data_IF_843102743889
#
_entry.id   IF_843102743889
#
_cell.length_a   1.000
_cell.length_b   1.000
_cell.length_c   1.000
_cell.angle_alpha   90.00
_cell.angle_beta   90.00
_cell.angle_gamma   90.00
#
_symmetry.space_group_name_H-M   'P 1'
#
loop_
_entity.id
_entity.type
_entity.pdbx_description
1 polymer ?
#
# COMPACT_ATOMS: atom_id res chain seq x y z
N UNK A 1 -4.24 -8.63 -1.12
CA UNK A 1 -4.10 -8.62 -2.59
C UNK A 1 -4.91 -8.10 -3.46
N UNK A 2 -5.83 -9.08 -3.49
CA UNK A 2 -6.67 -8.42 -4.87
C UNK A 2 -7.73 -7.56 -4.61
N UNK A 3 -8.17 -6.99 -3.29
CA UNK A 3 -8.99 -6.27 -2.90
C UNK A 3 -7.70 -4.62 -3.21
N UNK A 4 -6.88 -4.87 -2.84
CA UNK A 4 -5.84 -3.51 -3.02
C UNK A 4 -5.71 -3.61 -4.31
N UNK A 5 -5.75 -4.47 -5.31
CA UNK A 5 -5.18 -4.23 -6.71
C UNK A 5 -6.37 -3.51 -7.64
N UNK A 6 -7.59 -3.78 -6.88
CA UNK A 6 -9.04 -3.37 -7.34
C UNK A 6 -9.02 -1.74 -7.24
N UNK A 7 -8.73 -1.29 -5.72
CA UNK A 7 -8.93 -0.22 -4.96
C UNK A 7 -7.67 0.64 -6.06
N UNK A 8 -6.50 0.17 -6.01
CA UNK A 8 -5.35 0.91 -6.63
C UNK A 8 -5.78 1.48 -8.23
N UNK A 9 -6.66 0.50 -8.87
CA UNK A 9 -7.29 0.91 -10.44
C UNK A 9 -8.72 1.97 -10.22
N UNK A 10 -9.22 1.61 -8.98
CA UNK A 10 -10.45 2.86 -8.56
C UNK A 10 -9.97 3.70 -8.63
N UNK A 11 -8.84 4.28 -7.81
CA UNK A 11 -8.59 5.41 -6.99
C UNK A 11 -7.47 6.06 -8.14
N UNK A 12 -6.81 5.67 -9.59
CA UNK A 12 -6.21 5.75 -10.71
C UNK A 12 -4.78 6.13 -10.07
N UNK A 13 -4.01 4.92 -8.96
CA UNK A 13 -3.11 5.09 -8.77
C UNK A 13 -2.38 4.45 -9.82
N UNK A 14 -2.38 3.54 -10.01
CA UNK A 14 -1.89 2.47 -11.29
C UNK A 14 -0.43 2.12 -10.75
N UNK A 15 -0.38 1.50 -9.38
CA UNK A 15 1.31 0.89 -8.85
C UNK A 15 1.11 -0.44 -8.39
N UNK A 16 -0.15 -0.48 -8.29
CA UNK A 16 -0.15 -2.05 -7.82
C UNK A 16 0.10 -2.98 -9.21
N UNK A 17 1.21 -4.21 -8.99
CA UNK A 17 0.96 -5.56 -10.18
C UNK A 17 -0.42 -6.08 -10.34
N UNK A 18 -0.98 -6.49 -11.78
CA UNK A 18 -2.30 -7.32 -12.11
C UNK A 18 -2.16 -8.45 -11.39
N UNK A 19 -3.27 -8.75 -10.43
CA UNK A 19 -3.61 -9.79 -9.52
C UNK A 19 -5.00 -10.12 -9.82
N UNK A 20 -5.41 -11.45 -9.24
CA UNK A 20 -6.54 -12.27 -10.25
C UNK A 20 -6.41 -13.77 -9.13
N UNK A 21 -7.74 -14.17 -8.82
CA UNK A 21 -7.93 -15.02 -7.73
C UNK A 21 -8.26 -16.45 -8.93
N UNK A 22 -7.44 -17.54 -8.86
CA UNK A 22 -8.01 -18.20 -9.59
C UNK A 22 -7.78 -20.04 -8.91
N UNK A 23 -8.87 -21.15 -9.01
CA UNK A 23 -9.08 -21.70 -8.89
C UNK A 23 -8.12 -23.39 -9.60
N UNK A 24 -7.00 -23.48 -9.70
CA UNK A 24 -6.42 -24.39 -10.42
C UNK A 24 -7.14 -25.73 -10.03
N UNK A 25 -7.23 -26.80 -11.06
CA UNK A 25 -7.22 -27.84 -11.61
C UNK A 25 -6.31 -28.48 -12.88
N UNK A 26 -5.01 -28.90 -12.42
CA UNK A 26 -4.36 -29.61 -13.30
C UNK A 26 -3.72 -30.62 -12.12
N UNK A 27 -3.00 -31.25 -13.13
CA UNK A 27 -2.89 -32.85 -12.76
C UNK A 27 -0.97 -32.55 -12.30
N UNK A 28 -0.60 -31.84 -13.38
CA UNK A 28 1.16 -31.40 -13.18
C UNK A 28 1.21 -30.30 -12.08
N UNK A 29 0.31 -29.45 -11.55
CA UNK A 29 0.16 -29.12 -10.17
C UNK A 29 0.38 -29.52 -8.70
N UNK A 30 1.61 -29.64 -7.92
CA UNK A 30 0.96 -30.20 -6.43
C UNK A 30 -0.06 -30.05 -6.31
N UNK A 31 -0.32 -31.20 -5.27
CA UNK A 31 -1.87 -30.92 -4.70
C UNK A 31 -1.86 -29.85 -3.20
N UNK A 32 -1.31 -28.93 -2.78
CA UNK A 32 -0.96 -27.72 -2.36
C UNK A 32 -1.37 -26.81 -3.26
N UNK A 33 -1.72 -26.98 -4.59
CA UNK A 33 -2.15 -25.72 -5.43
C UNK A 33 -3.16 -26.18 -5.91
N UNK A 34 -4.24 -26.93 -5.48
CA UNK A 34 -5.30 -27.65 -6.37
C UNK A 34 -6.22 -28.03 -5.20
N UNK A 35 -5.72 -28.10 -4.51
CA UNK A 35 -6.70 -28.47 -3.12
C UNK A 35 -7.43 -27.31 -2.25
N UNK A 36 -8.92 -27.01 -2.07
CA UNK A 36 -9.05 -26.40 -1.60
C UNK A 36 -9.76 -25.35 -1.90
N UNK A 37 -9.59 -23.92 -1.25
CA UNK A 37 -9.60 -22.64 -1.68
C UNK A 37 -9.29 -21.65 -3.02
N UNK A 38 -9.54 -20.80 -3.63
CA UNK A 38 -8.83 -20.68 -4.99
C UNK A 38 -7.53 -19.79 -4.03
N UNK A 39 -6.63 -19.62 -5.15
CA UNK A 39 -4.89 -18.73 -4.88
C UNK A 39 -5.51 -17.78 -5.57
N UNK A 40 -4.37 -16.56 -4.82
CA UNK A 40 -4.27 -15.58 -5.53
C UNK A 40 -3.09 -15.60 -6.98
N UNK A 41 -3.19 -15.40 -7.92
CA UNK A 41 -2.47 -15.00 -9.06
C UNK A 41 -1.63 -14.20 -8.97
N UNK A 42 -0.29 -13.44 -8.99
CA UNK A 42 0.29 -11.90 -9.31
C UNK A 42 0.84 -12.05 -10.34
N UNK A 43 0.86 -11.12 -11.28
CA UNK A 43 1.61 -10.58 -12.50
C UNK A 43 3.41 -10.70 -12.18
N UNK A 44 4.16 -11.75 -12.32
CA UNK A 44 5.91 -11.32 -12.31
C UNK A 44 6.21 -10.21 -13.21
N UNK A 45 6.65 -9.46 -12.54
CA UNK A 45 6.94 -8.54 -13.11
C UNK A 45 9.06 -8.12 -13.42
N UNK A 46 9.77 -8.66 -14.21
CA UNK A 46 10.95 -8.74 -14.11
C UNK A 46 11.93 -7.01 -14.22
N UNK A 47 11.21 -6.81 -14.60
CA UNK A 47 11.77 -5.07 -14.72
C UNK A 47 11.59 -4.53 -12.83
N UNK A 48 10.89 -5.21 -11.90
CA UNK A 48 11.21 -4.73 -10.83
C UNK A 48 12.93 -4.67 -10.45
N UNK A 49 13.17 -4.01 -9.87
CA UNK A 49 14.51 -3.67 -9.47
C UNK A 49 14.40 -4.34 -7.76
N UNK A 50 15.83 -4.78 -7.70
CA UNK A 50 16.02 -5.36 -6.36
C UNK A 50 17.39 -5.58 -5.87
N UNK A 51 17.97 -4.84 -4.66
CA UNK A 51 19.19 -5.25 -4.54
C UNK A 51 19.74 -5.74 -4.45
N UNK A 52 21.01 -6.13 -4.86
CA UNK A 52 21.74 -7.18 -5.24
C UNK A 52 22.52 -7.38 -3.83
N UNK A 53 21.72 -8.15 -2.71
CA UNK A 53 21.92 -8.60 -1.35
C UNK A 53 20.88 -9.81 -1.11
N UNK A 54 21.76 -10.92 -0.54
CA UNK A 54 21.26 -12.53 -0.44
C UNK A 54 19.76 -12.37 0.80
N UNK A 55 19.78 -11.21 1.58
CA UNK A 55 18.66 -11.22 2.24
C UNK A 55 17.83 -10.12 2.82
N UNK A 56 18.05 -9.20 1.24
CA UNK A 56 17.63 -7.88 1.23
C UNK A 56 16.54 -7.99 -0.41
N UNK A 57 16.35 -8.76 -0.72
CA UNK A 57 15.39 -9.18 -2.24
C UNK A 57 14.03 -7.97 -1.85
N UNK A 58 13.61 -7.59 -0.61
CA UNK A 58 12.23 -6.60 -0.65
C UNK A 58 12.59 -5.33 -1.16
N UNK A 59 13.54 -4.62 -1.85
CA UNK A 59 13.47 -3.14 -1.69
C UNK A 59 14.66 -2.80 -3.04
N UNK A 60 14.10 -1.44 -3.75
CA UNK A 60 15.30 -0.96 -4.52
C UNK A 60 16.27 -0.32 -3.99
N UNK A 61 15.38 0.19 -2.76
CA UNK A 61 16.17 1.31 -2.23
C UNK A 61 16.30 1.61 -0.95
N UNK A 62 17.46 1.04 -0.01
CA UNK A 62 17.64 1.24 1.38
C UNK A 62 17.08 2.30 2.09
N UNK A 63 16.11 2.54 2.84
CA UNK A 63 15.40 3.22 3.75
C UNK A 63 15.15 3.04 4.99
N UNK A 64 15.85 3.75 5.85
CA UNK A 64 14.99 4.12 7.48
C UNK A 64 14.17 4.89 7.56
N UNK A 65 13.32 4.78 8.39
CA UNK A 65 12.13 5.76 8.87
C UNK A 65 12.80 7.00 8.93
N UNK A 66 13.70 7.18 9.91
CA UNK A 66 14.62 8.65 9.75
C UNK A 66 14.79 9.55 8.57
N UNK A 67 15.86 8.53 7.57
CA UNK A 67 16.08 9.33 6.58
C UNK A 67 15.10 9.73 5.45
N UNK A 68 13.75 8.19 5.39
CA UNK A 68 12.45 8.90 4.87
C UNK A 68 11.60 9.96 5.35
N UNK A 69 11.60 10.30 6.32
CA UNK A 69 11.13 11.22 7.03
C UNK A 69 11.99 12.76 6.62
N UNK A 70 13.31 12.67 6.60
CA UNK A 70 13.85 13.78 6.15
C UNK A 70 14.04 13.42 4.52
N UNK A 71 14.02 12.75 3.83
CA UNK A 71 13.34 12.51 2.29
C UNK A 71 12.33 13.49 2.46
N UNK A 72 11.18 13.39 2.74
CA UNK A 72 9.34 13.89 2.64
C UNK A 72 10.05 15.69 2.49
N UNK A 73 11.12 16.03 3.48
CA UNK A 73 11.08 17.21 3.88
C UNK A 73 12.14 17.80 2.53
N UNK A 74 12.78 17.42 1.65
CA UNK A 74 13.64 17.59 1.00
C UNK A 74 12.32 17.63 -1.06
N UNK A 75 11.37 16.86 -0.99
CA UNK A 75 10.24 17.16 -2.30
C UNK A 75 11.38 16.52 -2.84
N UNK A 76 11.73 15.90 -3.17
CA UNK A 76 12.35 15.65 -4.47
C UNK A 76 12.15 15.59 -5.86
N UNK A 77 12.55 16.05 -6.95
CA UNK A 77 11.53 15.86 -8.33
C UNK A 77 10.71 17.46 -8.36
N UNK A 78 10.97 18.05 -7.19
CA UNK A 78 10.04 19.19 -7.40
C UNK A 78 10.56 20.55 -6.59
N UNK A 79 11.33 20.59 -5.55
CA UNK A 79 12.36 21.46 -4.89
C UNK A 79 14.02 20.92 -4.99
N UNK A 80 14.18 19.84 -4.66
CA UNK A 80 15.35 19.08 -4.77
C UNK A 80 15.60 18.51 -6.28
N UNK A 81 16.56 18.22 -7.04
CA UNK A 81 17.10 17.28 -7.87
C UNK A 81 16.76 15.97 -7.58
N UNK A 82 16.24 15.15 -8.26
CA UNK A 82 15.80 13.57 -7.92
C UNK A 82 17.23 12.60 -7.93
N UNK A 83 18.08 13.46 -8.68
CA UNK A 83 19.36 12.38 -8.65
C UNK A 83 20.53 13.24 -7.86
N UNK A 84 19.72 13.66 -7.13
CA UNK A 84 20.87 14.25 -5.87
C UNK A 84 20.79 12.95 -5.05
N UNK A 85 22.23 12.96 -4.17
CA UNK A 85 22.02 12.00 -3.70
C UNK A 85 21.75 11.62 -1.99
N UNK A 86 21.05 12.56 -1.45
CA UNK A 86 19.80 12.80 -0.77
C UNK A 86 18.64 12.35 -1.11
N UNK A 87 18.39 12.05 -1.93
CA UNK A 87 17.05 11.69 -2.92
C UNK A 87 17.18 10.30 -3.47
N UNK A 88 15.84 9.48 -3.26
CA UNK A 88 16.23 8.38 -3.88
C UNK A 88 16.04 7.55 -5.45
N UNK A 89 15.96 8.85 -6.03
CA UNK A 89 15.28 8.73 -7.51
C UNK A 89 14.28 8.63 -7.71
N UNK A 90 13.25 8.58 -6.97
CA UNK A 90 11.53 9.11 -6.82
C UNK A 90 10.74 9.95 -6.61
N UNK A 91 9.97 10.43 -7.68
CA UNK A 91 9.28 11.94 -7.00
C UNK A 91 8.00 11.69 -5.82
N UNK A 92 8.35 13.27 -5.39
CA UNK A 92 8.19 13.40 -3.86
C UNK A 92 6.30 13.11 -3.91
N UNK A 93 5.22 13.30 -4.69
CA UNK A 93 4.51 12.73 -5.02
C UNK A 93 3.77 11.21 -5.13
N UNK A 94 4.96 10.44 -5.53
CA UNK A 94 4.90 9.02 -5.26
C UNK A 94 4.92 8.52 -3.82
N UNK A 95 5.65 8.90 -2.75
CA UNK A 95 5.16 9.06 -1.20
C UNK A 95 3.88 9.42 -0.88
N UNK A 96 3.11 10.53 -1.18
CA UNK A 96 1.61 10.93 -0.92
C UNK A 96 1.02 9.91 -1.50
N UNK A 97 0.92 9.02 -2.89
CA UNK A 97 0.56 8.24 -3.40
C UNK A 97 0.46 6.98 -2.48
N UNK A 98 1.52 6.58 -2.21
CA UNK A 98 1.92 5.30 -0.97
C UNK A 98 1.10 5.66 -0.07
N UNK A 99 1.58 6.77 0.67
CA UNK A 99 0.96 6.75 1.86
C UNK A 99 -0.77 6.66 1.76
N UNK A 100 -1.60 7.67 0.94
CA UNK A 100 -2.91 7.22 1.03
C UNK A 100 -3.66 5.57 0.59
N UNK A 101 -3.22 4.99 0.00
CA UNK A 101 -2.93 3.69 -0.47
C UNK A 101 -3.06 2.59 0.96
N UNK A 102 -1.68 2.79 1.46
CA UNK A 102 -1.48 2.09 2.67
C UNK A 102 -2.31 2.43 3.90
N UNK A 103 -2.24 3.97 3.97
CA UNK A 103 -3.78 4.40 4.88
C UNK A 103 -5.05 3.49 4.69
N UNK A 104 -5.67 3.45 3.86
CA UNK A 104 -6.74 3.16 3.29
C UNK A 104 -6.76 1.55 3.80
N UNK A 105 -5.74 0.68 3.36
CA UNK A 105 -5.52 -0.60 3.80
C UNK A 105 -5.14 -0.60 4.42
N UNK A 106 -4.76 -0.38 5.34
CA UNK A 106 -3.61 -0.25 6.76
C UNK A 106 -2.85 -1.52 6.69
N UNK A 107 -2.24 -1.35 5.70
CA UNK A 107 -0.58 -2.06 5.07
C UNK A 107 0.76 -1.25 5.68
N UNK A 108 0.88 -1.80 7.21
CA UNK A 108 1.57 -1.20 7.62
C UNK A 108 3.07 -1.58 7.45
N UNK A 109 3.07 -2.68 6.80
CA UNK A 109 4.51 -3.53 7.03
C UNK A 109 5.52 -2.89 5.68
N UNK A 110 5.01 -1.87 4.97
CA UNK A 110 6.10 -1.28 4.43
C UNK A 110 6.68 0.21 4.89
N UNK A 111 5.91 0.65 6.00
CA UNK A 111 6.27 1.77 6.18
C UNK A 111 6.42 2.44 7.65
N UNK A 112 5.80 0.97 8.67
CA UNK A 112 6.16 0.68 9.75
C UNK A 112 6.32 -0.89 10.16
N UNK A 113 6.75 -1.49 9.55
CA UNK A 113 7.13 -2.92 10.21
C UNK A 113 7.01 -3.02 11.13
N UNK A 114 7.31 -2.25 11.77
CA UNK A 114 7.49 -2.57 13.90
C UNK A 114 6.34 -2.13 14.62
N UNK A 115 5.12 -2.06 13.79
CA UNK A 115 3.96 -1.59 14.57
C UNK A 115 3.96 -0.06 15.51
N UNK A 116 4.53 0.61 15.06
CA UNK A 116 5.02 1.66 15.93
C UNK A 116 3.60 2.68 16.16
N UNK A 117 3.21 3.10 15.28
CA UNK A 117 1.74 3.53 14.51
C UNK A 117 0.28 3.68 15.23
N UNK A 118 0.66 1.96 16.47
CA UNK A 118 -1.04 1.74 16.69
C UNK A 118 -0.45 0.84 17.59
N UNK A 119 -1.71 0.49 17.97
CA UNK A 119 -1.38 -0.45 19.34
C UNK A 119 -1.27 -2.13 18.39
N UNK A 120 -0.34 -2.96 18.48
CA UNK A 120 -1.01 -4.24 17.34
C UNK A 120 -0.96 -5.32 18.62
N UNK A 121 -1.98 -6.22 18.32
CA UNK A 121 -2.54 -7.34 18.71
C UNK A 121 -1.30 -8.08 18.75
N UNK A 122 -1.30 -9.47 19.62
CA UNK A 122 -0.18 -10.08 20.35
C UNK A 122 0.16 -10.91 19.15
N UNK A 123 -0.53 -11.37 18.38
CA UNK A 123 -0.09 -11.89 17.25
C UNK A 123 -0.06 -11.71 15.94
N UNK A 124 0.45 -10.56 15.75
CA UNK A 124 0.96 -9.24 14.70
C UNK A 124 2.38 -9.91 14.71
N UNK A 125 2.87 -9.78 13.61
CA UNK A 125 4.29 -10.71 13.18
C UNK A 125 5.52 -9.39 13.49
N UNK A 126 5.08 -8.20 13.63
CA UNK A 126 6.05 -7.15 14.33
C UNK A 126 6.19 -7.16 15.86
N UNK A 127 5.36 -8.15 16.49
CA UNK A 127 5.45 -8.65 18.11
C UNK A 127 5.93 -10.19 18.07
N UNK A 128 5.28 -10.84 17.53
CA UNK A 128 6.23 -12.23 17.77
C UNK A 128 7.26 -12.22 17.11
N UNK A 129 8.10 -11.20 16.21
CA UNK A 129 9.83 -11.33 15.68
C UNK A 129 10.18 -10.27 16.43
N UNK A 130 9.47 -9.71 17.83
CA UNK A 130 10.01 -8.89 18.71
C UNK A 130 10.77 -7.85 18.28
N UNK A 131 10.30 -7.12 16.65
CA UNK A 131 10.78 -6.06 16.24
C UNK A 131 10.07 -4.86 17.06
N UNK A 132 8.43 -4.91 17.69
CA UNK A 132 8.18 -3.80 18.01
C UNK A 132 9.12 -3.29 19.18
N UNK A 133 9.92 -3.71 19.90
CA UNK A 133 10.63 -3.20 20.96
C UNK A 133 11.79 -2.01 20.32
N UNK A 134 11.88 -2.59 19.27
CA UNK A 134 13.03 -1.23 18.68
C UNK A 134 12.13 0.30 18.33
N UNK A 135 10.38 0.30 18.21
CA UNK A 135 9.69 1.70 18.69
C UNK A 135 10.52 2.79 19.17
N UNK A 136 11.12 2.81 20.07
CA UNK A 136 11.93 3.82 20.81
C UNK A 136 12.87 4.04 20.23
N UNK A 137 13.91 3.53 19.36
CA UNK A 137 14.63 4.37 18.56
C UNK A 137 14.27 4.18 16.84
N UNK A 138 13.82 5.34 16.66
CA UNK A 138 13.58 5.82 14.90
C UNK A 138 15.03 5.34 13.94
N UNK A 139 15.62 5.24 14.21
CA UNK A 139 16.85 4.72 13.51
C UNK A 139 17.31 3.63 13.36
N UNK A 140 16.22 2.51 14.05
CA UNK A 140 16.48 1.00 13.89
C UNK A 140 15.61 0.77 13.04
N UNK A 141 14.67 1.63 12.75
CA UNK A 141 13.36 1.32 11.95
C UNK A 141 13.74 1.49 10.32
N UNK A 142 13.66 0.38 9.72
CA UNK A 142 13.44 0.00 8.47
C UNK A 142 12.31 -0.32 7.61
N UNK A 143 12.20 0.47 6.45
CA UNK A 143 11.34 0.56 5.39
C UNK A 143 11.36 -0.98 4.59
N UNK A 144 10.76 -1.23 4.37
CA UNK A 144 10.28 -2.40 3.24
C UNK A 144 9.75 -2.25 2.20
N UNK A 145 9.75 -3.46 0.87
CA UNK A 145 8.65 -3.04 -0.32
C UNK A 145 8.88 -1.56 -0.92
N UNK A 146 9.95 -1.26 -0.57
CA UNK A 146 10.16 -0.02 -1.15
C UNK A 146 10.82 -0.52 -2.81
N UNK A 147 10.03 -0.29 -3.61
CA UNK A 147 10.50 -0.88 -4.68
C UNK A 147 10.02 -0.09 -6.09
N UNK A 148 10.44 0.11 -7.26
CA UNK A 148 10.89 0.50 -8.46
C UNK A 148 10.77 -0.15 -9.64
N UNK A 149 10.72 0.02 -10.84
CA UNK A 149 11.21 -0.63 -12.18
C UNK A 149 12.53 -0.10 -12.83
N UNK A 150 13.18 -0.96 -13.10
CA UNK A 150 14.48 -0.30 -13.71
C UNK A 150 14.17 0.86 -14.94
N UNK A 151 13.10 0.37 -16.11
CA UNK A 151 12.77 1.28 -17.22
C UNK A 151 12.11 2.73 -16.35
N UNK A 152 11.75 2.88 -15.15
CA UNK A 152 11.52 4.02 -14.94
C UNK A 152 11.26 4.02 -13.25
N UNK A 153 12.29 4.31 -12.72
CA UNK A 153 12.74 4.30 -11.47
C UNK A 153 12.30 5.40 -10.37
N UNK A 154 11.69 6.44 -11.36
CA UNK A 154 10.98 7.61 -10.81
C UNK A 154 9.54 7.67 -9.74
N UNK A 155 8.97 6.05 -9.86
CA UNK A 155 8.06 5.91 -9.49
C UNK A 155 7.72 4.51 -8.97
N UNK A 156 7.23 4.48 -7.71
CA UNK A 156 6.76 3.23 -6.96
C UNK A 156 5.89 2.12 -7.68
N UNK A 157 6.28 0.98 -7.01
CA UNK A 157 5.72 -0.37 -7.86
C UNK A 157 5.08 -0.89 -5.90
N UNK A 158 3.69 -0.90 -5.82
CA UNK A 158 2.86 -1.83 -4.78
C UNK A 158 2.85 -2.95 -5.18
N UNK A 159 3.89 -3.90 -4.35
CA UNK A 159 3.49 -5.32 -3.85
C UNK A 159 3.46 -5.45 -2.48
N UNK A 160 3.10 -6.28 -1.70
CA UNK A 160 2.62 -7.06 -0.95
C UNK A 160 1.52 -5.94 -0.29
N UNK A 161 0.66 -6.03 -0.59
CA UNK A 161 -0.28 -4.87 -0.29
C UNK A 161 -1.70 -6.10 0.70
N UNK A 162 -0.83 -6.79 1.40
CA UNK A 162 -1.53 -6.88 2.51
C UNK A 162 -2.21 -6.21 3.77
N UNK A 163 -3.34 -5.90 3.92
CA UNK A 163 -4.07 -4.74 4.72
C UNK A 163 -4.40 -5.55 5.76
N UNK A 164 -5.19 -4.75 6.44
CA UNK A 164 -5.74 -5.23 7.88
C UNK A 164 -7.25 -4.55 7.40
N UNK A 165 -8.00 -5.22 7.50
CA UNK A 165 -9.42 -4.55 6.97
C UNK A 165 -10.49 -4.80 8.18
N UNK A 166 -9.81 -5.40 9.54
CA UNK A 166 -10.38 -5.69 10.66
C UNK A 166 -9.58 -4.52 11.83
N UNK A 167 -8.68 -3.67 11.04
CA UNK A 167 -7.90 -2.94 11.96
C UNK A 167 -9.41 -1.58 12.19
N UNK A 168 -9.63 -1.44 13.65
CA UNK A 168 -10.41 -0.61 14.34
C UNK A 168 -10.18 0.99 13.94
N UNK A 169 -11.27 1.96 13.73
CA UNK A 169 -11.38 3.31 13.62
C UNK A 169 -10.64 3.62 14.48
N UNK A 170 -10.37 3.69 15.46
CA UNK A 170 -9.45 4.12 16.52
C UNK A 170 -8.38 3.92 17.01
N UNK A 171 -7.99 2.83 16.64
CA UNK A 171 -6.22 2.41 16.40
C UNK A 171 -5.87 2.03 15.19
N UNK A 172 -6.21 3.31 14.03
CA UNK A 172 -5.99 3.20 12.53
C UNK A 172 -4.02 3.54 12.81
N UNK A 173 -3.17 3.44 11.97
CA UNK A 173 -1.90 3.72 11.89
C UNK A 173 -1.46 5.16 10.99
N UNK A 174 -1.79 6.15 11.86
CA UNK A 174 -1.54 7.81 11.39
C UNK A 174 0.21 7.56 11.25
N UNK A 175 0.94 7.39 11.93
CA UNK A 175 2.22 7.07 10.80
C UNK A 175 2.56 6.84 9.90
N UNK A 176 1.96 5.64 9.08
CA UNK A 176 1.84 6.27 7.49
C UNK A 176 1.30 7.38 7.03
N UNK A 177 1.03 7.78 6.63
CA UNK A 177 0.73 9.80 6.19
C UNK A 177 1.82 10.56 7.30
N UNK A 178 2.51 10.54 8.18
CA UNK A 178 3.38 11.37 9.05
C UNK A 178 4.56 12.17 8.11
N UNK A 179 4.51 13.25 8.02
CA UNK A 179 5.59 13.82 7.15
C UNK A 179 5.24 14.21 5.64
N UNK A 180 3.99 13.33 4.92
CA UNK A 180 3.22 13.59 3.90
C UNK A 180 2.61 14.91 3.75
N UNK A 181 2.69 16.03 2.72
CA UNK A 181 2.04 16.97 3.05
C UNK A 181 1.57 17.31 1.25
N UNK A 182 1.75 16.24 0.54
CA UNK A 182 0.42 16.50 -0.97
C UNK A 182 -0.09 14.65 -1.19
N UNK A 183 -1.33 14.75 -2.05
CA UNK A 183 -2.07 13.90 -1.95
C UNK A 183 -2.54 13.75 -3.30
N UNK A 184 -3.07 12.66 -3.85
CA UNK A 184 -3.21 12.83 -5.69
C UNK A 184 -4.50 12.63 -5.61
N UNK A 185 -4.57 14.19 -6.42
CA UNK A 185 -5.90 14.58 -6.25
C UNK A 185 -7.54 14.15 -6.93
N UNK A 186 -7.01 12.80 -7.87
CA UNK A 186 -8.29 12.30 -8.54
C UNK A 186 -8.68 11.28 -7.47
N UNK A 187 -8.01 10.54 -6.64
CA UNK A 187 -7.73 9.82 -5.39
C UNK A 187 -8.80 10.27 -4.55
N UNK A 188 -8.53 11.63 -4.12
CA UNK A 188 -8.90 12.30 -3.07
C UNK A 188 -10.62 12.77 -3.96
N UNK A 189 -10.75 13.19 -5.20
CA UNK A 189 -11.64 13.33 -5.50
C UNK A 189 -12.56 11.85 -5.79
N UNK A 190 -11.79 11.07 -5.86
CA UNK A 190 -12.59 9.68 -5.63
C UNK A 190 -13.63 9.09 -4.36
N UNK A 191 -12.72 9.92 -3.47
CA UNK A 191 -12.99 9.52 -1.66
C UNK A 191 -14.16 10.80 -1.52
N UNK A 192 -14.13 11.89 -1.79
CA UNK A 192 -14.77 12.63 -1.51
C UNK A 192 -16.53 12.74 -2.34
N UNK A 193 -16.65 11.93 -3.82
CA UNK A 193 -17.68 12.35 -4.49
C UNK A 193 -18.92 10.75 -3.86
N UNK A 194 -18.13 10.27 -3.02
CA UNK A 194 -19.02 8.96 -2.47
C UNK A 194 -19.33 7.86 -3.60
N UNK A 195 -18.77 7.97 -4.80
CA UNK A 195 -18.68 6.81 -5.63
C UNK A 195 -17.88 5.37 -5.54
N UNK A 196 -16.85 5.65 -4.38
CA UNK A 196 -15.95 4.99 -4.20
C UNK A 196 -17.02 3.07 -4.07
N UNK A 197 -17.79 2.79 -3.45
CA UNK A 197 -18.82 1.48 -3.18
C UNK A 197 -18.87 1.36 -4.78
N UNK A 198 -19.38 1.73 -5.35
CA UNK A 198 -19.93 1.56 -7.14
C UNK A 198 -18.98 1.24 -8.09
N UNK A 199 -17.98 2.13 -8.08
CA UNK A 199 -16.83 2.15 -8.40
C UNK A 199 -15.92 0.32 -8.24
N UNK A 200 -15.67 0.38 -7.09
CA UNK A 200 -14.93 -1.09 -6.50
C UNK A 200 -15.94 -2.04 -6.89
N UNK A 201 -17.29 -1.90 -6.25
CA UNK A 201 -17.97 -3.76 -6.88
C UNK A 201 -17.87 -3.41 -8.41
N UNK A 202 -18.05 -2.60 -9.20
CA UNK A 202 -17.70 -2.46 -10.71
C UNK A 202 -16.63 -3.36 -10.64
N UNK A 203 -15.38 -2.82 -10.29
CA UNK A 203 -14.20 -3.29 -10.44
C UNK A 203 -13.87 -4.38 -10.13
N UNK A 204 -14.47 -4.66 -9.06
CA UNK A 204 -14.26 -6.48 -8.46
C UNK A 204 -15.29 -7.37 -9.25
N UNK A 205 -16.01 -7.06 -9.83
CA UNK A 205 -16.59 -8.07 -10.64
C UNK A 205 -16.27 -8.67 -12.09
N UNK A 206 -14.97 -8.07 -12.05
CA UNK A 206 -14.02 -8.59 -13.32
C UNK A 206 -13.58 -9.55 -13.14
N UNK A 207 -13.22 -9.70 -11.32
CA UNK A 207 -12.75 -11.54 -10.95
C UNK A 207 -13.65 -11.85 -10.20
N UNK A 208 -14.21 -13.01 -11.60
CA UNK A 208 -15.63 -13.81 -10.60
C UNK A 208 -15.25 -14.65 -9.63
N UNK A 209 -14.02 -15.49 -9.66
CA UNK A 209 -13.82 -16.18 -8.87
C UNK A 209 -13.36 -15.14 -7.33
N UNK A 210 -13.05 -14.26 -6.87
CA UNK A 210 -13.30 -12.97 -6.03
C UNK A 210 -13.90 -12.85 -5.75
N UNK A 211 -14.87 -12.28 -6.90
CA UNK A 211 -16.38 -12.29 -6.44
C UNK A 211 -17.35 -13.22 -5.79
N UNK A 212 -17.38 -13.78 -6.10
CA UNK A 212 -18.41 -15.33 -6.24
C UNK A 212 -17.82 -15.88 -4.73
N UNK A 213 -16.31 -16.18 -4.26
CA UNK A 213 -15.71 -16.57 -3.22
C UNK A 213 -16.00 -15.78 -1.93
N UNK A 214 -16.18 -14.37 -2.33
CA UNK A 214 -17.03 -13.19 -1.05
C UNK A 214 -18.49 -13.23 -1.11
N UNK A 215 -19.23 -13.86 -1.40
CA UNK A 215 -20.29 -13.59 -1.79
C UNK A 215 -20.65 -12.50 -2.32
N UNK A 216 -20.55 -12.16 -3.42
CA UNK A 216 -20.45 -11.01 -4.38
C UNK A 216 -20.70 -10.08 -3.30
N UNK A 217 -21.62 -8.80 -4.22
CA UNK A 217 -21.48 -7.37 -3.64
C UNK A 217 -22.02 -7.66 -1.96
N UNK A 218 -23.02 -8.27 -1.69
CA UNK A 218 -23.29 -8.04 -0.04
C UNK A 218 -22.29 -8.71 0.69
N UNK A 219 -21.50 -9.63 0.14
CA UNK A 219 -20.39 -10.29 1.19
C UNK A 219 -19.32 -9.11 0.93
N UNK A 220 -18.65 -8.01 0.41
CA UNK A 220 -17.96 -7.54 -0.01
C UNK A 220 -18.16 -6.21 0.59
N UNK A 221 -19.69 -5.49 0.27
CA UNK A 221 -20.26 -4.29 1.17
C UNK A 221 -19.56 -4.01 2.70
N UNK A 222 -19.24 -4.72 3.41
CA UNK A 222 -18.57 -4.47 4.91
C UNK A 222 -17.59 -4.29 4.50
N UNK A 223 -16.89 -4.91 3.95
CA UNK A 223 -15.52 -4.42 3.74
C UNK A 223 -15.04 -2.97 3.02
N UNK A 224 -15.85 -3.01 2.38
CA UNK A 224 -15.54 -1.62 1.17
C UNK A 224 -16.30 -0.55 2.11
N UNK A 225 -17.11 -0.62 3.30
CA UNK A 225 -17.32 0.36 3.77
C UNK A 225 -16.34 1.22 5.07
N UNK A 226 -15.84 -0.02 5.42
CA UNK A 226 -14.63 0.39 5.85
C UNK A 226 -13.52 1.21 5.43
N UNK A 227 -13.17 0.87 3.86
CA UNK A 227 -12.78 1.66 3.64
C UNK A 227 -13.01 3.06 3.03
N UNK A 228 -14.24 3.31 2.70
CA UNK A 228 -14.80 4.60 3.20
C UNK A 228 -14.98 5.32 4.14
N UNK A 229 -14.84 4.78 5.54
CA UNK A 229 -15.05 5.20 6.51
C UNK A 229 -13.55 5.39 7.22
N UNK A 230 -12.67 4.98 6.67
CA UNK A 230 -11.02 5.54 6.69
C UNK A 230 -10.75 6.17 5.62
N UNK A 231 -11.55 6.71 4.36
CA UNK A 231 -11.49 7.47 3.23
C UNK A 231 -11.99 8.83 3.64
N UNK A 232 -12.89 8.90 4.98
CA UNK A 232 -13.45 10.29 5.57
C UNK A 232 -12.24 10.34 6.74
N UNK A 233 -12.17 9.82 7.47
CA UNK A 233 -11.15 10.02 8.48
C UNK A 233 -9.67 10.84 7.74
N UNK A 234 -9.02 9.95 6.29
CA UNK A 234 -8.27 10.63 5.56
C UNK A 234 -8.17 11.92 4.96
N UNK A 235 -9.64 12.63 4.83
CA UNK A 235 -9.91 13.53 3.91
C UNK A 235 -10.44 14.71 5.16
N UNK A 236 -10.52 14.04 6.51
CA UNK A 236 -10.63 15.19 7.54
C UNK A 236 -9.20 15.27 7.79
N UNK A 237 -8.51 14.70 8.56
CA UNK A 237 -6.91 15.06 8.27
C UNK A 237 -6.31 15.67 7.09
N UNK A 238 -6.56 15.54 6.14
CA UNK A 238 -6.00 16.28 4.90
C UNK A 238 -6.23 17.68 5.03
N UNK A 239 -7.98 18.06 5.09
CA UNK A 239 -8.66 19.48 5.39
C UNK A 239 -7.70 20.33 6.47
N UNK A 240 -7.88 19.40 8.05
CA UNK A 240 -7.70 20.21 9.01
C UNK A 240 -6.06 20.27 9.55
N UNK A 241 -4.78 19.50 8.56
CA UNK A 241 -3.23 19.68 8.29
C UNK A 241 -3.35 20.64 6.83
N UNK A 242 -4.23 20.86 6.52
CA UNK A 242 -4.31 21.48 5.20
C UNK A 242 -3.12 21.66 4.14
N UNK A 243 -3.36 19.64 3.90
CA UNK A 243 -2.59 18.94 3.38
C UNK A 243 -2.90 19.47 1.74
N UNK A 244 -1.91 19.39 0.66
CA UNK A 244 -1.98 19.77 -0.80
C UNK A 244 -2.88 18.92 -1.57
N UNK A 245 -3.40 18.84 -2.28
CA UNK A 245 -3.21 18.02 -3.55
C UNK A 245 -2.77 18.22 -5.14
N UNK A 246 -2.05 17.28 -5.50
CA UNK A 246 -1.39 17.25 -6.11
C UNK A 246 -2.11 16.39 -7.86
N UNK A 247 -2.07 17.02 -9.09
CA UNK A 247 -2.84 16.69 -9.97
C UNK A 247 -2.03 15.30 -10.34
N UNK A 248 -2.07 14.21 -10.75
CA UNK A 248 -1.18 12.93 -11.07
C UNK A 248 -0.60 13.68 -12.14
N UNK A 249 0.90 13.31 -12.89
CA UNK A 249 1.24 13.35 -13.81
C UNK A 249 1.28 12.08 -14.70
#
# INVERSE_FOLDING_TARGET
MMLAFHLDRVLGLNRSLPAVLRTFRSEILPYRYISGAPRPVVWWDPDIQHLADEDNDQNSVPLSWAQYQKLLRLRCGREADLRSAACVGVHHSEWGTLALFDFLLQVNDRLDRYCCGFTPDPTELCVENLLHAKCGNPKDLLLVHILVRKADPSRLVFIDNAGRPQQSTNNLNFRLVEGVDEFPERAVSVLQSGCLESLLLRSLYTDREFWDSKGGASGLRPLIRTLEHRGKILLRHIRDMKLQLKRDL
#
